data_IF_190584161993
#
_entry.id   IF_190584161993
#
_cell.length_a   1.000
_cell.length_b   1.000
_cell.length_c   1.000
_cell.angle_alpha   90.00
_cell.angle_beta   90.00
_cell.angle_gamma   90.00
#
_symmetry.space_group_name_H-M   'P 1'
#
loop_
_entity.id
_entity.type
_entity.pdbx_description
1 polymer ?
#
# COMPACT_ATOMS: atom_id res chain seq x y z
N UNK A 1 13.18 17.25 19.16
CA UNK A 1 12.01 17.14 18.12
C UNK A 1 11.84 15.67 17.16
N UNK A 2 10.59 15.76 16.89
CA UNK A 2 10.43 14.29 16.10
C UNK A 2 10.34 14.93 14.44
N UNK A 3 11.09 13.81 13.27
CA UNK A 3 10.02 13.94 12.48
C UNK A 3 9.46 13.56 11.79
N UNK A 4 8.13 13.32 10.63
CA UNK A 4 7.30 12.56 9.92
C UNK A 4 8.31 11.57 8.48
N UNK A 5 9.43 10.62 8.82
CA UNK A 5 10.04 10.27 7.43
C UNK A 5 9.24 9.42 6.70
N UNK A 6 8.00 8.71 7.17
CA UNK A 6 7.07 8.25 6.29
C UNK A 6 6.13 7.49 7.06
N UNK A 7 4.82 6.95 5.99
CA UNK A 7 3.64 6.01 6.49
C UNK A 7 3.55 4.64 5.83
N UNK A 8 2.87 4.10 6.43
CA UNK A 8 2.71 2.46 6.10
C UNK A 8 0.94 2.36 5.98
N UNK A 9 0.35 1.81 4.64
CA UNK A 9 -0.98 1.95 4.87
C UNK A 9 -1.12 0.39 4.06
N UNK A 10 -2.07 -0.34 5.07
CA UNK A 10 -2.33 -1.71 5.08
C UNK A 10 -3.81 -1.65 5.17
N UNK A 11 -4.83 -1.20 3.99
CA UNK A 11 -6.18 -1.15 4.03
C UNK A 11 -6.87 -1.83 2.39
N UNK A 12 -7.97 -2.32 2.46
CA UNK A 12 -8.21 -1.40 1.30
C UNK A 12 -9.93 -2.82 1.12
N UNK A 13 -10.20 -3.73 2.50
CA UNK A 13 -10.95 -4.61 2.38
C UNK A 13 -12.09 -3.85 1.96
N UNK A 14 -12.64 -2.92 3.10
CA UNK A 14 -13.97 -2.07 3.15
C UNK A 14 -14.40 -1.65 2.05
N UNK A 15 -13.32 -1.34 0.99
CA UNK A 15 -13.98 -0.83 -0.71
C UNK A 15 -14.17 -1.94 -1.32
N UNK A 16 -13.59 -3.27 -1.02
CA UNK A 16 -13.94 -4.54 -2.17
C UNK A 16 -15.52 -4.71 -2.10
N UNK A 17 -16.43 -4.13 -1.17
CA UNK A 17 -17.93 -4.82 -0.90
C UNK A 17 -18.65 -3.61 -1.98
N UNK A 18 -18.54 -2.72 -2.16
CA UNK A 18 -18.94 -1.81 -2.81
C UNK A 18 -18.33 -1.70 -4.36
N UNK A 19 -18.70 -1.23 -5.29
CA UNK A 19 -18.82 -1.16 -6.94
C UNK A 19 -17.89 0.44 -6.57
N UNK A 20 -18.73 1.11 -6.43
CA UNK A 20 -18.50 2.39 -6.54
C UNK A 20 -17.57 3.31 -5.17
N UNK A 21 -16.95 2.39 -4.90
CA UNK A 21 -15.88 2.30 -3.73
C UNK A 21 -14.53 2.01 -4.33
N UNK A 22 -14.77 1.07 -5.06
CA UNK A 22 -13.85 0.59 -5.94
C UNK A 22 -13.22 0.72 -7.13
N UNK A 23 -14.21 1.36 -7.71
CA UNK A 23 -14.33 2.34 -8.82
C UNK A 23 -13.33 3.54 -8.43
N UNK A 24 -13.18 4.14 -7.49
CA UNK A 24 -12.71 5.56 -6.71
C UNK A 24 -11.54 5.05 -5.80
N UNK A 25 -11.25 3.86 -5.64
CA UNK A 25 -9.94 3.56 -4.89
C UNK A 25 -8.69 3.95 -4.92
N UNK A 26 -8.37 3.95 -6.08
CA UNK A 26 -7.25 4.58 -6.59
C UNK A 26 -6.87 6.23 -6.77
N UNK A 27 -8.05 6.74 -7.15
CA UNK A 27 -8.06 8.41 -6.65
C UNK A 27 -7.69 8.63 -5.55
N UNK A 28 -8.78 8.10 -4.38
CA UNK A 28 -8.78 8.42 -2.74
C UNK A 28 -7.47 7.90 -2.46
N UNK A 29 -6.85 7.06 -2.81
CA UNK A 29 -5.72 6.35 -2.57
C UNK A 29 -4.35 7.16 -2.72
N UNK A 30 -4.26 8.00 -4.32
CA UNK A 30 -3.67 9.08 -4.65
C UNK A 30 -4.00 10.50 -3.25
N UNK A 31 -4.83 10.91 -3.24
CA UNK A 31 -5.31 11.83 -2.82
C UNK A 31 -5.18 11.82 -1.15
N UNK A 32 -5.20 10.72 -0.15
CA UNK A 32 -4.62 10.12 1.02
C UNK A 32 -3.19 10.19 1.27
N UNK A 33 -2.57 10.27 0.40
CA UNK A 33 -1.07 10.34 0.15
C UNK A 33 -0.47 11.44 0.26
N UNK A 34 -1.28 12.36 -0.20
CA UNK A 34 -1.10 13.81 -0.64
C UNK A 34 -1.39 14.84 0.82
N UNK A 35 -2.68 13.98 1.29
CA UNK A 35 -3.32 15.00 2.22
C UNK A 35 -2.39 14.51 3.32
N UNK A 36 -2.02 13.29 3.69
CA UNK A 36 -1.01 13.06 4.65
C UNK A 36 0.43 13.94 5.09
N UNK A 37 0.71 13.63 3.67
CA UNK A 37 2.26 14.79 3.65
C UNK A 37 1.60 16.33 4.18
N UNK A 38 0.55 16.59 3.50
CA UNK A 38 0.21 17.98 3.84
C UNK A 38 -0.14 18.72 5.52
N UNK A 39 -1.30 17.17 5.85
CA UNK A 39 -1.57 17.74 7.32
C UNK A 39 -0.51 17.65 8.38
N UNK A 40 0.59 17.16 7.85
CA UNK A 40 1.65 16.59 8.49
C UNK A 40 3.07 17.52 8.88
N UNK A 41 2.84 18.67 7.37
CA UNK A 41 4.32 19.40 6.79
C UNK A 41 5.12 18.26 6.65
N UNK A 42 5.08 17.19 5.56
CA UNK A 42 5.81 16.06 5.56
C UNK A 42 6.21 15.83 4.27
N UNK A 43 6.77 17.08 3.65
CA UNK A 43 6.16 17.01 1.59
C UNK A 43 7.12 15.88 1.38
N UNK A 44 8.37 15.39 1.75
CA UNK A 44 9.17 14.48 1.68
C UNK A 44 8.71 12.84 2.54
N UNK A 45 7.77 12.96 3.18
CA UNK A 45 7.78 11.30 3.47
C UNK A 45 7.38 10.13 2.76
N UNK A 46 8.27 9.11 3.14
CA UNK A 46 7.70 8.13 2.14
C UNK A 46 6.73 8.09 2.44
N UNK A 47 6.01 6.90 1.41
CA UNK A 47 5.02 5.82 1.88
C UNK A 47 5.24 4.64 0.99
N UNK A 48 4.53 3.57 1.52
CA UNK A 48 4.68 1.95 1.58
C UNK A 48 3.28 1.56 1.89
N UNK A 49 2.58 1.29 0.54
CA UNK A 49 1.55 0.64 0.21
C UNK A 49 1.10 -1.06 0.53
N UNK A 50 0.91 -1.92 1.35
CA UNK A 50 0.59 -3.41 1.22
C UNK A 50 -0.58 -3.84 0.37
N UNK A 51 -0.90 -4.72 -0.80
CA UNK A 51 -1.71 -4.70 -0.64
C UNK A 51 -2.89 -6.01 -0.40
N UNK A 52 -4.21 -6.39 -0.51
CA UNK A 52 -4.51 -7.44 0.71
C UNK A 52 -4.11 -8.66 0.48
N UNK A 53 -3.93 -9.50 1.05
CA UNK A 53 -2.88 -10.90 1.19
C UNK A 53 -3.70 -12.26 0.25
N UNK A 54 -5.46 -11.88 -0.05
CA UNK A 54 -6.13 -12.83 -0.60
C UNK A 54 -6.21 -13.03 -1.61
N UNK A 55 -5.83 -11.21 -2.25
CA UNK A 55 -6.00 -11.70 -3.71
C UNK A 55 -4.73 -11.74 -4.66
N UNK A 56 -4.83 -12.84 -5.54
CA UNK A 56 -3.72 -13.31 -6.52
C UNK A 56 -3.95 -12.37 -7.71
N UNK A 57 -3.10 -12.30 -8.46
CA UNK A 57 -3.06 -11.25 -10.00
C UNK A 57 -3.34 -11.57 -10.49
N UNK A 58 -4.16 -13.01 -10.59
CA UNK A 58 -5.64 -13.56 -11.55
C UNK A 58 -6.47 -13.12 -11.30
N UNK A 59 -7.22 -12.61 -9.75
CA UNK A 59 -7.81 -12.31 -9.26
C UNK A 59 -8.94 -10.83 -10.74
N UNK A 60 -10.31 -11.72 -10.79
CA UNK A 60 -11.13 -10.46 -10.98
C UNK A 60 -12.34 -10.17 -9.88
N UNK A 61 -12.68 -8.89 -11.43
CA UNK A 61 -13.91 -8.27 -10.15
C UNK A 61 -13.37 -6.97 -9.53
N UNK A 62 -13.67 -6.62 -8.42
CA UNK A 62 -14.06 -5.49 -7.41
C UNK A 62 -12.35 -6.01 -6.78
N UNK A 63 -11.89 -7.26 -6.59
CA UNK A 63 -10.91 -7.61 -5.58
C UNK A 63 -9.78 -7.13 -6.68
N UNK A 64 -9.45 -6.96 -7.94
CA UNK A 64 -8.79 -6.95 -9.26
C UNK A 64 -8.43 -5.75 -9.07
N UNK A 65 -10.07 -4.84 -9.20
CA UNK A 65 -10.07 -3.57 -8.97
C UNK A 65 -9.04 -2.67 -7.54
N UNK A 66 -9.17 -3.28 -6.71
CA UNK A 66 -8.33 -2.84 -5.91
C UNK A 66 -7.33 -3.21 -5.69
N UNK A 67 -6.70 -4.40 -5.89
CA UNK A 67 -5.36 -4.89 -6.35
C UNK A 67 -5.07 -4.05 -7.47
N UNK A 68 -4.97 -3.55 -8.42
CA UNK A 68 -4.47 -2.64 -9.64
C UNK A 68 -3.90 -1.06 -9.06
N UNK A 69 -5.42 -0.47 -8.31
CA UNK A 69 -5.61 0.71 -7.56
C UNK A 69 -4.07 0.68 -6.71
N UNK A 70 -3.65 -0.34 -5.98
CA UNK A 70 -2.61 -0.40 -4.92
C UNK A 70 -1.25 -0.30 -5.79
N UNK A 71 -1.34 -1.59 -6.97
CA UNK A 71 -0.13 -1.72 -7.34
C UNK A 71 -0.13 -0.26 -8.43
N UNK A 72 -0.96 0.70 -8.91
CA UNK A 72 -0.60 1.70 -9.71
C UNK A 72 -0.10 3.26 -9.17
N UNK A 73 -0.20 2.89 -7.39
CA UNK A 73 0.13 4.17 -6.80
C UNK A 73 1.88 4.31 -6.57
N UNK A 74 2.56 2.75 -6.63
CA UNK A 74 3.87 2.17 -6.20
C UNK A 74 4.38 3.07 -8.10
N UNK A 75 5.79 4.04 -6.96
CA UNK A 75 6.68 4.54 -8.16
C UNK A 75 6.98 4.00 -9.37
N UNK A 76 7.62 2.97 -9.36
CA UNK A 76 8.63 2.19 -10.66
C UNK A 76 7.39 1.75 -11.39
N UNK A 77 5.80 1.89 -11.38
CA UNK A 77 4.74 1.35 -12.10
C UNK A 77 4.68 2.77 -13.18
N UNK A 78 5.14 3.64 -12.83
CA UNK A 78 4.93 4.97 -13.71
C UNK A 78 4.02 5.52 -14.40
N UNK A 79 2.85 5.46 -13.79
CA UNK A 79 1.39 6.20 -13.83
C UNK A 79 1.73 7.40 -12.98
N UNK A 80 2.28 7.56 -11.61
CA UNK A 80 2.26 9.07 -11.10
C UNK A 80 3.54 9.15 -11.20
N UNK A 81 4.11 10.10 -11.49
CA UNK A 81 5.57 10.59 -11.43
C UNK A 81 5.99 11.21 -10.79
N UNK A 82 5.56 11.80 -9.68
CA UNK A 82 5.13 12.87 -8.57
C UNK A 82 5.79 11.52 -7.59
N UNK A 83 5.35 10.03 -7.56
CA UNK A 83 5.54 9.02 -6.84
C UNK A 83 6.89 8.15 -7.18
N UNK A 84 7.48 8.52 -7.53
CA UNK A 84 8.73 7.89 -8.51
C UNK A 84 9.56 8.58 -7.19
N UNK A 85 10.05 6.98 -6.82
CA UNK A 85 11.09 7.44 -5.92
C UNK A 85 10.83 7.87 -4.09
N UNK A 86 9.71 7.37 -4.27
CA UNK A 86 8.59 8.23 -3.09
C UNK A 86 7.59 7.73 -2.44
N UNK A 87 7.36 6.61 -2.99
CA UNK A 87 6.01 5.48 -2.72
C UNK A 87 6.43 4.04 -3.50
N UNK A 88 6.20 3.05 -2.74
CA UNK A 88 5.72 1.82 -2.91
C UNK A 88 5.08 0.94 -2.18
N UNK A 89 4.73 -0.25 -3.52
CA UNK A 89 3.90 -1.18 -3.30
C UNK A 89 4.51 -2.43 -2.80
N UNK A 90 3.99 -3.11 -1.86
CA UNK A 90 4.40 -4.23 -1.39
C UNK A 90 3.21 -5.75 -1.70
N UNK A 91 3.26 -6.20 -2.95
CA UNK A 91 2.52 -7.16 -3.36
C UNK A 91 2.20 -8.15 -2.31
N UNK A 92 1.51 -9.05 -1.62
CA UNK A 92 1.34 -9.35 0.05
C UNK A 92 0.99 -10.49 -0.10
N UNK A 93 0.15 -10.67 -1.68
CA UNK A 93 -0.26 -12.17 -1.71
C UNK A 93 0.61 -13.51 -1.41
N UNK A 94 1.48 -13.15 -1.83
CA UNK A 94 3.04 -14.56 -1.54
C UNK A 94 3.19 -14.71 -0.38
N UNK A 95 3.25 -13.52 0.58
CA UNK A 95 3.70 -13.26 2.06
C UNK A 95 2.63 -13.58 2.53
N UNK A 96 1.30 -14.05 2.38
CA UNK A 96 0.11 -14.65 3.22
C UNK A 96 0.05 -15.78 3.31
N UNK A 97 -0.39 -16.55 4.65
CA UNK A 97 -0.48 -17.80 5.03
C UNK A 97 -1.92 -18.35 4.47
N UNK A 98 -2.53 -17.36 4.10
CA UNK A 98 -4.30 -17.70 4.22
C UNK A 98 -5.22 -16.78 4.73
N UNK A 99 -6.26 -17.07 4.56
CA UNK A 99 -7.44 -15.97 4.96
C UNK A 99 -7.70 -15.34 4.25
N UNK A 100 -8.40 -14.36 4.93
CA UNK A 100 -8.81 -12.96 4.13
C UNK A 100 -8.78 -12.02 5.52
N UNK A 101 -8.28 -10.15 4.65
CA UNK A 101 -8.45 -8.97 5.64
C UNK A 101 -9.56 -8.95 6.53
N UNK A 102 -10.61 -9.40 6.03
CA UNK A 102 -11.82 -8.97 6.61
C UNK A 102 -12.12 -10.30 8.00
N UNK A 103 -11.12 -11.28 7.62
CA UNK A 103 -11.19 -11.90 9.22
C UNK A 103 -9.89 -11.64 9.68
N UNK A 104 -8.97 -11.10 9.57
CA UNK A 104 -8.06 -10.76 9.84
C UNK A 104 -6.85 -11.80 9.65
N UNK A 105 -6.94 -12.43 8.29
CA UNK A 105 -6.14 -13.66 8.39
C UNK A 105 -5.90 -14.51 9.11
N UNK A 106 -6.97 -14.74 10.06
CA UNK A 106 -7.33 -15.62 10.67
C UNK A 106 -6.22 -15.51 11.98
N UNK A 107 -6.08 -14.08 12.38
CA UNK A 107 -4.98 -14.35 13.48
C UNK A 107 -3.60 -14.90 13.01
N UNK A 108 -3.47 -15.30 11.92
CA UNK A 108 -2.18 -15.91 11.75
C UNK A 108 -0.78 -15.03 11.86
N UNK A 109 -0.09 -14.74 12.66
CA UNK A 109 1.10 -14.23 13.17
C UNK A 109 2.08 -13.89 12.07
N UNK A 110 2.29 -15.03 11.55
CA UNK A 110 2.95 -15.20 10.34
C UNK A 110 3.12 -14.35 9.07
N UNK A 111 1.92 -14.38 8.60
CA UNK A 111 1.01 -13.03 7.61
C UNK A 111 1.46 -11.87 8.33
N UNK A 112 0.81 -11.38 9.48
CA UNK A 112 1.45 -10.18 9.64
C UNK A 112 2.88 -9.60 9.82
N UNK A 113 4.21 -10.85 10.75
CA UNK A 113 5.21 -10.73 10.44
C UNK A 113 5.59 -10.12 9.25
N UNK A 114 5.42 -11.50 7.85
CA UNK A 114 5.94 -11.24 6.63
C UNK A 114 5.79 -9.99 6.03
N UNK A 115 4.74 -9.98 5.70
CA UNK A 115 4.24 -8.77 5.05
C UNK A 115 4.59 -6.60 5.92
N UNK A 116 5.07 -7.15 7.25
CA UNK A 116 5.25 -6.03 8.20
C UNK A 116 6.94 -5.34 7.42
N UNK A 117 7.55 -7.19 7.98
CA UNK A 117 9.01 -7.12 7.49
C UNK A 117 9.22 -6.71 5.49
N UNK A 118 8.58 -6.81 4.84
CA UNK A 118 8.44 -6.75 3.79
C UNK A 118 7.98 -5.33 3.52
N UNK A 119 7.28 -4.82 4.07
CA UNK A 119 6.88 -3.24 4.15
C UNK A 119 7.93 -2.26 4.64
N UNK A 120 8.76 -2.88 5.77
CA UNK A 120 10.07 -2.34 6.36
C UNK A 120 10.95 -1.74 5.71
N UNK A 121 11.02 -3.24 4.95
CA UNK A 121 12.54 -3.48 3.65
C UNK A 121 12.44 -2.14 2.95
N UNK A 122 11.16 -2.25 2.25
CA UNK A 122 10.67 -1.35 1.61
C UNK A 122 10.71 0.32 1.68
N UNK A 123 10.45 0.45 2.64
CA UNK A 123 10.57 1.89 3.37
C UNK A 123 12.14 1.95 3.84
N UNK A 124 12.92 1.06 4.00
CA UNK A 124 14.23 1.11 4.21
C UNK A 124 14.89 1.63 3.03
N UNK A 125 14.84 0.91 2.13
CA UNK A 125 14.94 1.38 0.65
C UNK A 125 14.51 2.77 -0.29
N UNK A 126 13.24 3.08 0.61
CA UNK A 126 13.04 4.26 0.00
C UNK A 126 13.81 5.28 0.60
N UNK A 127 14.22 5.52 2.10
CA UNK A 127 14.61 6.34 2.07
C UNK A 127 16.43 6.34 2.66
N UNK A 128 17.16 5.49 2.05
CA UNK A 128 18.63 5.44 1.85
C UNK A 128 18.80 5.58 -0.11
N UNK A 129 17.59 6.20 -0.84
CA UNK A 129 17.98 6.62 -2.15
C UNK A 129 17.74 8.04 -2.17
N UNK A 130 17.80 8.81 -0.78
CA UNK A 130 17.84 10.23 -0.61
C UNK A 130 19.04 10.48 0.18
N UNK A 131 19.71 9.41 0.42
CA UNK A 131 21.02 9.72 1.03
C UNK A 131 22.21 9.74 -0.28
N UNK A 132 21.74 9.61 -1.13
CA UNK A 132 22.63 9.59 -2.73
C UNK A 132 22.36 10.37 -3.61
#
# INVERSE_FOLDING_TARGET
SFEVTGFFWWQGDKDRYNKGHASRYEQNLVQLIKQLRKDFDAPNAKFVCATLGQTAKDAEGVERQILDAQLAVDGESGKYKEFKGNVATVYSHPLSKGGASNGHYGGNAETYMNIGEAMGKAMVKLLAADEK
#
